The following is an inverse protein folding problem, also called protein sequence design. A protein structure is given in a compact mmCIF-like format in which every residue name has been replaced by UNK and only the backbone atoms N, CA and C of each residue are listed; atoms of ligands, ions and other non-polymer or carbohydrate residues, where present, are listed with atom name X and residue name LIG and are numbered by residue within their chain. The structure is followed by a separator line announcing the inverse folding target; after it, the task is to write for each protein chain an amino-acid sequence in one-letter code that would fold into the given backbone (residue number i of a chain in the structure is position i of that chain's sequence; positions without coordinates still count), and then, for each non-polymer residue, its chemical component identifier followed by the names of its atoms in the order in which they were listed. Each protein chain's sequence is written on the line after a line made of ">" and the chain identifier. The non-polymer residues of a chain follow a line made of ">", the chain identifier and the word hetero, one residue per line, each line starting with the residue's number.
data_IF_578057005005
#
_entry.id   IF_578057005005
#
_cell.length_a   1.000
_cell.length_b   1.000
_cell.length_c   1.000
_cell.angle_alpha   90.00
_cell.angle_beta   90.00
_cell.angle_gamma   90.00
#
_symmetry.space_group_name_H-M   'P 1'
#
loop_
_entity.id
_entity.type
_entity.pdbx_description
1 polymer ?
#
# COMPACT_ATOMS: atom_id res chain seq x y z
N UNK A 1 -3.56 20.57 19.98
CA UNK A 1 -3.21 19.95 18.72
C UNK A 1 -3.52 18.09 18.65
N UNK A 2 -4.38 18.02 17.97
CA UNK A 2 -5.15 16.64 17.87
C UNK A 2 -3.50 15.56 17.35
N UNK A 3 -2.88 15.19 18.12
CA UNK A 3 -2.19 13.94 18.23
C UNK A 3 -2.31 13.15 17.27
N UNK A 4 -1.03 12.68 16.41
CA UNK A 4 -0.52 12.04 15.23
C UNK A 4 -0.96 10.37 15.50
N UNK A 5 -2.17 9.65 15.49
CA UNK A 5 -2.30 8.26 15.96
C UNK A 5 -1.27 7.52 15.66
N UNK A 6 -1.05 6.42 16.45
CA UNK A 6 0.20 5.38 16.65
C UNK A 6 -0.01 4.55 15.58
N UNK A 7 1.22 4.38 14.57
CA UNK A 7 1.32 3.47 13.30
C UNK A 7 1.46 2.16 13.66
N UNK A 8 0.79 0.82 13.55
CA UNK A 8 1.33 -0.40 13.42
C UNK A 8 1.25 -0.86 12.20
N UNK A 9 2.45 -0.96 11.69
CA UNK A 9 2.64 -1.61 10.47
C UNK A 9 2.46 -3.44 10.51
N UNK A 10 1.61 -4.11 9.36
CA UNK A 10 1.35 -5.29 9.16
C UNK A 10 2.35 -5.94 7.94
N UNK A 11 3.16 -6.19 8.12
CA UNK A 11 4.16 -6.65 7.18
C UNK A 11 3.76 -8.33 6.67
N UNK A 12 4.09 -8.28 5.37
CA UNK A 12 3.47 -9.43 4.73
C UNK A 12 5.09 -10.48 4.00
N UNK A 13 5.14 -11.33 3.36
CA UNK A 13 5.92 -12.23 3.02
C UNK A 13 6.86 -11.27 1.70
N UNK A 14 5.94 -10.76 1.06
CA UNK A 14 6.29 -10.03 -0.71
C UNK A 14 7.25 -8.57 0.22
N UNK A 15 6.52 -7.76 1.07
CA UNK A 15 7.57 -6.95 1.68
C UNK A 15 8.75 -7.08 2.15
N UNK A 16 8.75 -8.17 2.98
CA UNK A 16 9.57 -8.72 3.51
C UNK A 16 11.21 -9.41 2.40
N UNK A 17 10.72 -10.01 1.95
CA UNK A 17 11.43 -10.53 0.57
C UNK A 17 11.77 -9.30 0.07
N UNK A 18 11.20 -8.11 -0.78
CA UNK A 18 11.92 -7.24 -0.87
C UNK A 18 12.49 -6.06 -0.56
N UNK A 19 12.60 -5.92 0.90
CA UNK A 19 13.47 -5.48 1.17
C UNK A 19 14.58 -5.96 2.52
N UNK A 20 16.03 -4.94 2.34
CA UNK A 20 17.12 -5.53 3.05
C UNK A 20 17.29 -5.41 4.60
N UNK A 21 17.82 -5.76 5.13
CA UNK A 21 18.12 -6.13 6.43
C UNK A 21 18.26 -4.15 7.46
N UNK A 22 18.73 -2.97 6.47
CA UNK A 22 18.96 -2.10 6.93
C UNK A 22 16.94 -1.55 6.91
N UNK A 23 16.38 -1.56 5.51
CA UNK A 23 15.25 -1.35 5.30
C UNK A 23 14.77 -1.69 6.58
N UNK A 24 14.39 -2.71 7.18
CA UNK A 24 13.68 -3.30 7.98
C UNK A 24 14.13 -2.70 9.30
N UNK A 25 15.13 -2.24 9.78
CA UNK A 25 15.78 -1.53 10.53
C UNK A 25 14.80 -0.02 10.64
N UNK A 26 15.36 0.80 9.48
CA UNK A 26 14.30 1.77 9.00
C UNK A 26 12.55 1.74 9.35
N UNK A 27 12.02 0.41 9.34
CA UNK A 27 10.74 0.06 9.32
C UNK A 27 10.26 0.49 11.25
N UNK A 28 10.93 0.04 11.77
CA UNK A 28 11.06 0.91 12.48
C UNK A 28 11.06 2.13 13.00
N UNK A 29 10.98 2.84 13.00
CA UNK A 29 10.75 4.04 12.54
C UNK A 29 9.83 4.70 12.09
N UNK A 30 8.96 3.84 11.50
CA UNK A 30 7.53 4.45 10.94
C UNK A 30 6.62 4.02 11.93
N UNK A 31 7.03 2.57 12.95
CA UNK A 31 5.80 2.86 13.37
C UNK A 31 6.10 1.32 14.09
N UNK A 32 4.98 0.95 14.92
CA UNK A 32 4.96 -0.56 15.48
C UNK A 32 5.15 -1.73 14.75
N UNK A 33 6.18 -2.60 14.00
CA UNK A 33 6.20 -3.37 13.08
C UNK A 33 5.65 -5.11 13.77
N UNK A 34 4.69 -5.26 13.45
CA UNK A 34 3.61 -6.55 13.91
C UNK A 34 4.29 -7.65 12.52
N UNK A 35 4.85 -8.95 13.12
CA UNK A 35 4.80 -9.80 12.32
C UNK A 35 3.30 -11.03 12.72
N UNK A 36 2.12 -11.28 11.69
CA UNK A 36 1.47 -12.34 11.88
C UNK A 36 2.29 -13.43 11.66
N UNK A 37 1.42 -14.30 13.08
CA UNK A 37 2.43 -15.76 13.44
C UNK A 37 2.41 -16.90 11.24
N UNK A 38 1.78 -16.56 10.95
CA UNK A 38 1.80 -16.90 9.84
C UNK A 38 3.14 -16.84 9.04
N UNK A 39 3.00 -16.26 8.70
CA UNK A 39 3.84 -14.87 7.94
C UNK A 39 5.40 -15.58 8.66
N UNK A 40 5.66 -15.53 9.82
CA UNK A 40 7.10 -15.97 10.90
C UNK A 40 7.33 -17.73 10.33
N UNK A 41 6.39 -18.29 11.04
CA UNK A 41 5.85 -19.52 10.34
C UNK A 41 6.40 -19.75 9.20
N UNK A 42 6.18 -19.17 8.24
CA UNK A 42 6.62 -19.39 6.45
C UNK A 42 7.64 -19.27 6.19
N UNK A 43 7.94 -18.01 7.35
CA UNK A 43 9.62 -17.39 6.65
C UNK A 43 10.92 -18.39 7.54
N UNK A 44 10.32 -19.08 8.42
CA UNK A 44 10.86 -19.84 9.08
C UNK A 44 11.23 -21.69 8.15
N UNK A 45 9.89 -21.60 7.79
CA UNK A 45 10.17 -22.88 6.56
C UNK A 45 10.61 -22.67 5.61
N UNK A 46 10.75 -21.26 4.96
CA UNK A 46 11.34 -20.96 4.14
C UNK A 46 13.01 -20.84 4.69
N UNK A 47 13.39 -20.72 5.29
CA UNK A 47 14.84 -20.55 5.86
C UNK A 47 15.47 -22.63 5.85
N UNK A 48 14.40 -23.27 6.37
CA UNK A 48 15.05 -24.73 6.34
C UNK A 48 15.03 -25.10 4.43
N UNK A 49 14.00 -24.81 3.94
CA UNK A 49 13.58 -25.11 2.67
C UNK A 49 12.75 -24.84 1.36
N UNK A 50 13.55 -23.73 0.98
CA UNK A 50 13.05 -22.71 0.29
C UNK A 50 13.67 -23.54 -1.06
N UNK A 51 12.81 -23.77 -2.45
CA UNK A 51 13.72 -24.29 -2.97
C UNK A 51 14.50 -22.87 -4.34
N UNK A 52 14.22 -21.50 -3.76
CA UNK A 52 14.80 -20.75 -4.26
C UNK A 52 15.75 -20.17 -3.27
N UNK A 53 16.92 -19.89 -3.84
CA UNK A 53 18.43 -19.58 -2.77
C UNK A 53 18.36 -18.03 -2.37
N UNK A 54 17.88 -17.31 -3.21
CA UNK A 54 17.86 -15.70 -2.83
C UNK A 54 16.30 -15.77 -1.75
N UNK A 55 15.38 -16.52 -1.78
CA UNK A 55 13.93 -16.43 -0.63
C UNK A 55 14.70 -16.80 0.56
N UNK A 56 15.31 -18.44 0.45
CA UNK A 56 16.12 -18.92 1.65
C UNK A 56 17.19 -17.47 2.24
N UNK A 57 18.24 -17.35 1.17
CA UNK A 57 18.87 -16.01 1.81
C UNK A 57 18.11 -15.14 2.53
N UNK A 58 17.71 -14.68 2.31
CA UNK A 58 16.53 -13.92 2.89
C UNK A 58 15.68 -13.99 3.92
N UNK A 59 15.45 -15.30 4.36
CA UNK A 59 14.49 -15.69 4.94
C UNK A 59 15.52 -16.15 6.44
N UNK A 60 16.79 -16.27 6.06
CA UNK A 60 18.06 -16.61 7.08
C UNK A 60 18.13 -15.48 7.64
N UNK A 61 18.64 -14.13 6.96
CA UNK A 61 18.47 -12.73 7.41
C UNK A 61 17.76 -12.07 8.38
N UNK A 62 16.37 -12.65 8.16
CA UNK A 62 14.93 -11.96 8.33
C UNK A 62 15.25 -13.31 10.22
N UNK A 63 15.69 -14.28 9.92
CA UNK A 63 15.70 -14.73 11.50
C UNK A 63 16.19 -14.62 11.99
N UNK A 64 17.41 -13.96 11.92
CA UNK A 64 18.88 -13.56 12.50
C UNK A 64 18.38 -12.06 12.87
N UNK A 65 17.89 -11.13 12.11
CA UNK A 65 17.12 -9.85 12.68
C UNK A 65 15.93 -10.01 13.49
N UNK A 66 15.25 -10.81 13.62
CA UNK A 66 13.95 -10.81 14.48
C UNK A 66 14.12 -10.67 15.97
N UNK A 67 14.84 -11.76 16.51
CA UNK A 67 15.23 -11.62 17.64
C UNK A 67 15.70 -10.69 18.45
N UNK A 68 16.39 -9.65 17.59
CA UNK A 68 16.51 -8.06 18.18
C UNK A 68 15.98 -7.33 17.53
N UNK A 69 14.93 -7.23 16.69
CA UNK A 69 14.51 -5.94 16.08
C UNK A 69 13.35 -5.43 16.88
N UNK A 70 13.19 -6.03 18.24
CA UNK A 70 11.83 -5.18 19.02
C UNK A 70 10.32 -5.51 18.32
N UNK A 71 10.43 -6.18 17.02
CA UNK A 71 9.30 -6.28 16.33
C UNK A 71 8.32 -7.60 16.88
N UNK A 72 6.81 -7.42 17.42
CA UNK A 72 5.82 -8.42 17.42
C UNK A 72 5.30 -9.36 16.42
N UNK A 73 5.40 -10.23 17.02
CA UNK A 73 4.43 -11.49 16.46
C UNK A 73 3.01 -11.39 16.90
N UNK A 74 2.38 -11.48 16.04
CA UNK A 74 0.70 -11.66 16.39
C UNK A 74 0.19 -12.57 15.75
N UNK A 75 -1.36 -13.10 16.62
CA UNK A 75 -2.18 -14.05 16.45
C UNK A 75 -3.24 -13.45 16.16
N UNK A 76 -3.55 -12.09 16.80
CA UNK A 76 -4.62 -11.61 15.83
C UNK A 76 -5.19 -12.23 14.70
N UNK A 77 -7.06 -12.57 14.55
CA UNK A 77 -7.52 -12.86 13.62
C UNK A 77 -8.97 -11.98 13.62
N UNK A 78 -9.36 -11.47 12.79
CA UNK A 78 -10.39 -10.83 12.68
C UNK A 78 -11.36 -11.36 11.61
N UNK A 79 -12.49 -11.08 11.37
CA UNK A 79 -13.36 -11.56 10.60
C UNK A 79 -13.88 -10.25 9.83
N UNK A 80 -14.44 -10.70 9.11
CA UNK A 80 -14.96 -9.24 7.66
C UNK A 80 -15.47 -10.24 6.51
N UNK A 81 -17.04 -9.66 6.17
CA UNK A 81 -17.21 -10.33 4.83
C UNK A 81 -16.12 -9.81 3.75
N UNK A 82 -15.25 -9.11 3.20
CA UNK A 82 -15.03 -9.23 2.33
C UNK A 82 -13.65 -9.94 2.21
N UNK A 83 -13.51 -10.33 3.39
CA UNK A 83 -12.32 -11.43 3.78
C UNK A 83 -13.02 -12.96 3.66
N UNK A 84 -14.12 -13.03 3.36
CA UNK A 84 -14.13 -14.55 3.33
C UNK A 84 -13.97 -14.94 1.62
N UNK A 85 -13.49 -16.56 1.93
CA UNK A 85 -13.04 -17.28 0.70
C UNK A 85 -14.17 -17.84 0.02
N UNK A 86 -14.67 -17.30 -1.23
CA UNK A 86 -14.87 -18.11 -2.13
C UNK A 86 -15.23 -19.44 -2.11
N UNK A 87 -16.39 -20.13 -1.49
CA UNK A 87 -16.39 -21.72 -1.44
C UNK A 87 -15.92 -22.57 -2.35
N UNK A 88 -16.26 -22.51 -3.35
CA UNK A 88 -15.75 -23.14 -4.57
C UNK A 88 -14.54 -23.45 -5.10
N UNK A 89 -13.48 -22.85 -4.48
CA UNK A 89 -12.21 -23.46 -5.08
C UNK A 89 -11.37 -23.20 -4.00
N UNK A 90 -10.45 -24.18 -4.11
CA UNK A 90 -9.24 -24.46 -3.44
C UNK A 90 -8.20 -23.65 -2.81
N UNK A 91 -8.24 -22.70 -2.32
CA UNK A 91 -7.54 -21.30 -2.20
C UNK A 91 -5.71 -22.03 -2.31
N UNK A 92 -4.89 -21.90 -3.63
CA UNK A 92 -3.43 -21.79 -3.00
C UNK A 92 -2.53 -21.14 -1.57
N UNK A 93 -1.53 -22.19 -1.32
CA UNK A 93 -0.98 -21.78 -0.41
C UNK A 93 -0.75 -20.44 -0.28
N UNK A 94 -0.17 -19.94 -1.29
CA UNK A 94 0.34 -18.64 -0.96
C UNK A 94 -1.14 -17.46 -0.58
N UNK A 95 -2.09 -17.54 -1.64
CA UNK A 95 -3.46 -17.15 -1.11
C UNK A 95 -4.02 -17.01 0.26
N UNK A 96 -4.33 -18.18 0.88
CA UNK A 96 -4.29 -18.59 2.18
C UNK A 96 -3.67 -17.66 3.26
N UNK A 97 -2.12 -17.49 3.11
CA UNK A 97 -1.37 -16.70 3.59
C UNK A 97 -1.34 -15.03 3.48
N UNK A 98 -1.62 -14.70 2.28
CA UNK A 98 -2.20 -13.25 2.16
C UNK A 98 -3.36 -12.85 2.88
N UNK A 99 -4.25 -13.74 2.87
CA UNK A 99 -5.82 -14.14 3.45
C UNK A 99 -5.66 -13.53 5.04
N UNK A 100 -4.68 -14.44 5.55
CA UNK A 100 -4.47 -14.52 6.69
C UNK A 100 -3.95 -13.66 7.14
N UNK A 101 -2.99 -12.87 6.47
CA UNK A 101 -2.34 -11.07 6.91
C UNK A 101 -3.31 -10.12 6.75
N UNK A 102 -4.42 -10.78 5.75
CA UNK A 102 -5.55 -9.18 6.05
C UNK A 102 -6.29 -9.59 7.24
N UNK A 103 -6.27 -11.03 6.99
CA UNK A 103 -7.36 -11.00 8.70
C UNK A 103 -6.95 -10.28 10.13
N UNK A 104 -5.19 -10.35 10.19
CA UNK A 104 -4.20 -10.02 11.07
C UNK A 104 -4.71 -8.64 11.07
N UNK A 105 -4.67 -7.91 10.43
CA UNK A 105 -4.58 -6.38 9.96
C UNK A 105 -6.03 -6.19 10.48
N UNK A 106 -7.08 -6.68 10.05
CA UNK A 106 -8.03 -6.25 10.18
C UNK A 106 -8.46 -6.88 11.69
N UNK A 107 -7.89 -7.56 12.83
CA UNK A 107 -8.20 -8.18 13.74
C UNK A 107 -7.18 -6.97 14.60
N UNK A 108 -6.02 -6.30 14.21
CA UNK A 108 -5.90 -5.64 14.90
C UNK A 108 -6.10 -4.24 14.74
N UNK A 109 -7.13 -3.81 13.46
CA UNK A 109 -7.10 -2.47 13.24
C UNK A 109 -8.90 -2.56 14.46
N UNK A 110 -9.57 -3.59 14.44
CA UNK A 110 -10.42 -3.79 15.85
C UNK A 110 -10.17 -3.55 17.25
N UNK A 111 -8.89 -3.79 17.07
CA UNK A 111 -8.15 -4.46 19.00
C UNK A 111 -8.13 -2.89 19.45
N UNK A 112 -6.90 -2.09 18.45
CA UNK A 112 -6.35 -0.97 18.90
C UNK A 112 -7.25 0.00 18.09
N UNK A 113 -8.17 0.08 18.24
CA UNK A 113 -8.73 1.43 17.62
C UNK A 113 -8.56 2.60 17.86
N UNK A 114 -7.87 3.46 18.64
CA UNK A 114 -6.77 4.31 18.34
C UNK A 114 -5.67 4.23 17.37
N UNK A 115 -5.11 2.99 17.02
CA UNK A 115 -4.01 3.27 16.60
C UNK A 115 -4.00 2.95 14.48
N UNK A 116 -3.67 3.65 14.08
CA UNK A 116 -3.54 3.33 12.16
C UNK A 116 -3.11 2.22 11.97
N UNK A 117 -3.75 0.86 11.54
CA UNK A 117 -3.04 -0.19 11.10
C UNK A 117 -2.62 -0.07 9.71
N UNK A 118 -1.44 -0.65 9.28
CA UNK A 118 -1.42 -0.10 8.33
C UNK A 118 -0.96 -1.54 7.32
N UNK A 119 -1.74 -2.22 6.66
CA UNK A 119 -1.53 -3.64 5.98
C UNK A 119 -0.28 -2.66 4.79
N UNK A 120 0.94 -3.72 4.72
CA UNK A 120 2.15 -3.75 3.85
C UNK A 120 1.73 -5.18 2.94
N UNK A 121 1.53 -5.19 1.76
CA UNK A 121 1.57 -6.19 1.02
C UNK A 121 1.46 -5.59 -0.38
N UNK A 122 2.26 -6.18 -1.25
CA UNK A 122 2.55 -5.78 -2.75
C UNK A 122 1.32 -6.81 -3.83
N UNK A 123 0.37 -7.56 -2.66
CA UNK A 123 -0.83 -8.20 -3.79
C UNK A 123 -1.64 -6.56 -3.70
N UNK A 124 -2.51 -6.70 -5.12
CA UNK A 124 -2.83 -5.42 -5.71
C UNK A 124 -4.29 -5.76 -4.88
N UNK A 125 -4.97 -7.41 -5.28
CA UNK A 125 -6.20 -8.03 -4.82
C UNK A 125 -6.55 -7.68 -3.34
N UNK A 126 -5.17 -7.89 -2.76
CA UNK A 126 -5.38 -8.01 -1.15
C UNK A 126 -5.60 -6.81 -0.87
N UNK A 127 -4.95 -5.21 -1.15
CA UNK A 127 -4.83 -4.12 -0.65
C UNK A 127 -6.39 -3.55 -1.04
N UNK A 128 -7.22 -4.30 -2.28
CA UNK A 128 -8.55 -4.10 -2.34
C UNK A 128 -9.46 -4.23 -2.03
N UNK A 129 -9.08 -5.21 -1.23
CA UNK A 129 -10.22 -5.99 -0.18
C UNK A 129 -10.45 -5.01 0.70
N UNK A 130 -9.00 -5.01 1.54
CA UNK A 130 -8.57 -4.01 2.50
C UNK A 130 -9.31 -2.30 1.97
N UNK A 131 -9.50 -1.70 1.41
CA UNK A 131 -10.09 -0.76 1.04
C UNK A 131 -11.28 -0.62 0.62
N UNK A 132 -12.10 -2.14 0.35
CA UNK A 132 -13.30 -2.09 0.15
C UNK A 132 -14.03 -2.39 1.80
N UNK A 133 -13.20 -2.52 2.70
CA UNK A 133 -13.99 -3.64 4.31
C UNK A 133 -14.27 -1.27 4.79
N UNK A 134 -13.79 -0.47 3.98
CA UNK A 134 -14.06 0.58 4.58
C UNK A 134 -13.71 0.96 6.32
N UNK A 135 -12.83 0.33 6.95
CA UNK A 135 -12.76 0.44 7.71
C UNK A 135 -11.83 2.04 8.69
N UNK A 136 -12.16 2.75 9.22
CA UNK A 136 -11.47 4.06 9.53
C UNK A 136 -10.19 4.55 10.31
N UNK A 137 -9.42 3.49 10.52
CA UNK A 137 -7.89 3.29 11.00
C UNK A 137 -7.25 1.65 10.26
N UNK A 138 -7.81 1.54 9.52
CA UNK A 138 -7.23 0.42 8.63
C UNK A 138 -7.24 1.03 7.02
N UNK A 139 -5.97 1.05 6.51
CA UNK A 139 -5.42 1.37 4.84
C UNK A 139 -4.24 0.19 4.72
N UNK A 140 -4.35 -0.25 3.37
CA UNK A 140 -3.18 -0.80 2.79
C UNK A 140 -2.18 -0.08 1.79
N UNK A 141 -1.04 -0.10 1.80
CA UNK A 141 0.37 0.36 0.87
C UNK A 141 1.05 -0.63 0.72
N UNK A 142 1.79 -0.74 -1.02
CA UNK A 142 2.90 -1.39 -1.04
C UNK A 142 4.07 -1.57 -0.48
N UNK A 143 5.02 -2.38 -0.40
CA UNK A 143 6.16 -2.65 0.18
C UNK A 143 6.72 -1.29 -0.50
N UNK A 144 6.97 -1.14 -1.62
CA UNK A 144 7.84 0.34 -2.13
C UNK A 144 7.41 1.55 -1.52
N UNK A 145 5.83 1.54 -1.15
CA UNK A 145 5.47 2.58 -0.34
C UNK A 145 6.28 3.02 1.27
N UNK A 146 6.22 1.72 1.38
CA UNK A 146 6.72 1.98 3.11
C UNK A 146 8.15 2.09 3.02
N UNK A 147 9.13 1.56 2.21
CA UNK A 147 10.17 1.71 1.71
C UNK A 147 10.82 3.58 1.66
N UNK A 148 9.82 3.71 0.52
CA UNK A 148 9.97 5.39 0.60
C UNK A 148 9.68 6.04 1.64
N UNK A 149 8.56 5.60 2.52
CA UNK A 149 8.36 6.47 3.33
C UNK A 149 9.33 6.39 5.01
N UNK A 150 10.01 4.96 5.09
CA UNK A 150 10.69 4.75 5.98
C UNK A 150 12.31 6.11 5.71
N UNK A 151 12.51 5.81 4.41
CA UNK A 151 13.28 6.89 4.33
C UNK A 151 13.61 8.43 4.43
N UNK A 152 12.21 8.91 3.24
CA UNK A 152 12.22 10.04 3.47
C UNK A 152 11.34 10.90 4.45
N UNK A 153 10.71 10.07 5.31
CA UNK A 153 9.39 10.59 6.29
C UNK A 153 8.47 11.34 5.31
N UNK A 154 8.14 10.75 4.03
CA UNK A 154 6.72 11.16 3.30
C UNK A 154 6.00 10.10 3.79
N UNK A 155 4.61 10.41 4.26
CA UNK A 155 3.84 9.59 4.47
C UNK A 155 2.99 8.84 3.33
N UNK A 156 2.69 7.68 2.59
CA UNK A 156 1.70 7.73 1.42
C UNK A 156 0.64 8.10 1.79
N UNK A 157 0.03 8.74 0.61
CA UNK A 157 -1.66 9.17 -0.11
C UNK A 157 -2.47 8.34 1.06
N UNK A 158 -2.40 6.90 1.16
CA UNK A 158 -3.47 6.29 1.84
C UNK A 158 -3.37 6.52 3.27
N UNK A 159 -2.29 6.74 3.70
CA UNK A 159 -2.04 7.14 5.43
C UNK A 159 -2.13 8.24 5.96
N UNK A 160 -2.04 9.40 4.80
CA UNK A 160 -2.42 10.30 5.51
C UNK A 160 -4.07 10.73 5.17
N UNK A 161 -5.05 10.11 4.15
CA UNK A 161 -6.36 9.85 4.26
C UNK A 161 -6.93 9.63 5.71
N UNK A 162 -5.92 8.44 5.54
CA UNK A 162 -6.54 7.75 7.01
C UNK A 162 -6.39 8.55 8.29
N UNK A 163 -5.49 9.33 8.45
CA UNK A 163 -5.02 9.80 9.49
C UNK A 163 -6.32 10.87 9.63
N UNK A 164 -6.56 11.74 8.57
CA UNK A 164 -7.72 12.83 8.69
C UNK A 164 -9.05 12.60 8.44
N UNK A 165 -9.45 11.00 8.16
CA UNK A 165 -10.35 10.71 8.75
C UNK A 165 -10.61 10.18 10.31
N UNK A 166 -10.00 10.07 10.03
CA UNK A 166 -9.49 9.33 12.47
C UNK A 166 -9.80 10.68 12.86
N UNK A 167 -9.36 11.36 12.41
CA UNK A 167 -9.37 12.86 13.40
C UNK A 167 -11.05 13.74 12.83
N UNK A 168 -11.03 13.63 12.02
CA UNK A 168 -12.72 13.88 11.64
C UNK A 168 -13.85 13.24 12.82
N UNK A 169 -13.58 11.84 12.70
CA UNK A 169 -14.62 10.98 13.61
C UNK A 169 -14.46 10.90 14.76
N UNK A 170 -13.45 11.49 15.25
CA UNK A 170 -13.11 11.61 17.19
C UNK A 170 -13.51 13.23 16.63
N UNK A 171 -13.59 13.99 16.22
CA UNK A 171 -14.04 15.99 16.43
C UNK A 171 -15.47 15.69 16.38
N UNK A 172 -16.09 15.10 15.50
CA UNK A 172 -17.56 14.39 15.80
C UNK A 172 -18.14 14.04 16.73
N UNK A 173 -17.58 13.13 17.07
CA UNK A 173 -17.95 12.53 18.76
C UNK A 173 -17.79 13.49 19.82
N UNK A 174 -17.11 14.70 19.94
CA UNK A 174 -16.85 15.50 20.90
C UNK A 174 -18.39 16.62 20.58
N UNK A 175 -18.57 16.56 19.57
CA UNK A 175 -19.58 17.73 19.34
C UNK A 175 -20.98 17.09 19.77
N UNK A 176 -21.10 16.18 19.47
CA UNK A 176 -22.49 15.63 20.02
C UNK A 176 -22.54 15.32 21.52
N UNK A 177 -21.95 15.21 22.43
CA UNK A 177 -22.12 15.20 24.20
C UNK A 177 -22.17 16.47 24.46
N UNK A 178 -22.44 17.60 23.92
CA UNK A 178 -23.00 18.59 24.56
C UNK A 178 -24.34 19.32 24.41
N UNK A 179 -25.18 18.49 24.43
CA UNK A 179 -26.72 18.97 24.93
C UNK A 179 -26.88 18.26 26.05
N UNK A 180 -27.04 19.26 26.82
CA UNK A 180 -27.49 18.80 28.10
C UNK A 180 -29.46 19.29 27.50
N UNK A 181 -30.54 18.53 27.90
CA UNK A 181 -31.63 18.88 27.80
C UNK A 181 -32.52 19.14 29.04
N UNK A 182 -31.92 20.67 29.13
CA UNK A 182 -32.57 21.41 30.46
C UNK A 182 -34.18 21.72 30.16
N UNK A 183 -34.89 21.12 30.16
CA UNK A 183 -36.29 21.02 30.15
C UNK A 183 -37.28 22.22 30.98
N UNK A 184 -38.31 22.84 29.79
CA UNK A 184 -38.48 24.49 30.34
C UNK A 184 -38.84 24.86 31.62
N UNK A 185 -38.64 25.88 31.89
CA UNK A 185 -39.55 27.04 31.47
C UNK A 185 -40.79 27.27 32.65
N UNK A 186 -40.37 28.40 33.34
CA UNK A 186 -41.80 28.85 33.67
C UNK A 186 -41.00 30.44 33.63
N UNK A 187 -41.90 31.66 32.52
CA UNK A 187 -41.75 32.79 32.32
C UNK A 187 -42.83 33.89 33.39
N UNK A 188 -41.51 35.01 33.69
CA UNK A 188 -41.95 35.96 34.39
C UNK A 188 -40.71 37.21 33.83
N UNK A 189 -41.15 38.33 33.20
CA UNK A 189 -41.37 39.56 33.24
C UNK A 189 -40.92 40.45 33.95
N UNK A 190 -39.91 41.73 33.77
CA UNK A 190 -39.61 42.91 34.16
C UNK A 190 -39.25 43.41 36.02
N UNK A 191 -37.98 44.11 35.76
CA UNK A 191 -37.63 44.79 36.68
C UNK A 191 -36.29 45.83 36.44
N UNK A 192 -36.17 46.72 36.39
CA UNK A 192 -35.04 47.52 36.22
C UNK A 192 -34.69 48.17 37.32
N UNK A 193 -33.43 48.25 37.86
CA UNK A 193 -32.86 48.77 38.54
C UNK A 193 -31.62 49.13 38.14
N UNK A 194 -30.83 50.21 37.54
CA UNK A 194 -29.25 50.82 38.06
C UNK A 194 -29.16 50.56 39.57
N UNK A 195 -28.02 50.59 39.60
CA UNK A 195 -27.03 51.55 40.47
C UNK A 195 -25.26 50.98 40.50
N UNK A 196 -24.34 51.77 40.45
CA UNK A 196 -23.07 52.38 40.97
C UNK A 196 -21.68 51.19 40.74
N UNK A 197 -20.90 52.24 39.86
CA UNK A 197 -19.79 51.89 39.95
C UNK A 197 -19.20 51.92 41.20
N UNK A 198 -18.09 51.15 41.79
CA UNK A 198 -16.63 51.94 41.90
C UNK A 198 -15.47 51.41 41.05
N UNK A 199 -14.62 52.17 40.89
CA UNK A 199 -13.10 51.62 40.04
C UNK A 199 -11.86 50.78 40.85
N UNK A 200 -11.45 50.42 40.48
CA UNK A 200 -9.97 50.22 41.08
C UNK A 200 -8.80 48.79 39.64
N UNK A 201 -7.97 49.45 39.13
CA UNK A 201 -6.95 48.97 38.53
C UNK A 201 -6.10 47.99 38.29
N UNK A 202 -4.86 47.06 38.00
CA UNK A 202 -5.08 45.87 36.98
C UNK A 202 -3.82 45.13 37.50
N UNK A 203 -3.55 44.63 36.81
CA UNK A 203 -2.14 43.79 36.06
C UNK A 203 -2.55 43.42 34.93
N UNK A 204 -2.20 44.46 33.87
CA UNK A 204 -0.59 43.85 33.21
C UNK A 204 0.20 42.11 32.99
N UNK A 205 -0.13 41.71 31.82
CA UNK A 205 0.09 40.70 30.91
C UNK A 205 0.49 40.70 29.72
N UNK A 206 1.77 40.94 29.36
CA UNK A 206 1.97 40.89 28.13
C UNK A 206 1.49 40.50 26.71
N UNK A 207 0.99 41.29 25.77
CA UNK A 207 0.83 41.03 24.55
C UNK A 207 2.08 40.22 23.42
N UNK A 208 1.71 38.74 23.42
CA UNK A 208 2.74 37.94 22.60
C UNK A 208 2.06 38.31 21.07
N UNK A 209 3.49 39.29 20.17
CA UNK A 209 3.02 39.29 18.65
C UNK A 209 3.04 37.90 18.21
N UNK A 210 2.15 37.84 16.94
CA UNK A 210 1.86 36.83 16.22
C UNK A 210 3.42 37.20 15.38
N UNK A 211 4.00 36.16 15.25
CA UNK A 211 5.75 35.86 14.21
C UNK A 211 5.03 35.37 13.08
N UNK A 212 5.04 36.69 12.12
CA UNK A 212 4.79 36.00 10.82
C UNK A 212 5.64 35.23 10.10
N UNK A 213 5.33 33.81 10.08
CA UNK A 213 6.49 33.04 9.60
C UNK A 213 6.47 33.49 7.81
N UNK A 214 7.27 33.93 6.98
CA UNK A 214 7.46 34.62 5.61
C UNK A 214 7.08 32.83 5.29
N UNK A 215 6.35 32.84 4.75
CA UNK A 215 6.19 31.65 3.33
C UNK A 215 7.25 31.74 2.18
N UNK A 216 8.38 30.97 2.34
CA UNK A 216 8.80 31.03 1.05
C UNK A 216 8.14 29.93 0.06
N UNK A 217 8.22 30.78 -1.12
CA UNK A 217 8.15 29.57 -2.13
C UNK A 217 9.03 28.80 -2.62
N UNK A 218 8.42 27.22 -2.03
CA UNK A 218 9.51 26.35 -2.94
C UNK A 218 9.22 26.30 -4.25
N UNK A 219 10.63 27.13 -5.07
CA UNK A 219 10.25 27.03 -6.98
C UNK A 219 10.31 25.25 -6.69
N UNK A 220 9.08 24.53 -7.48
CA UNK A 220 8.72 23.15 -7.82
C UNK A 220 9.57 22.74 -9.14
N UNK A 221 10.88 22.65 -9.10
CA UNK A 221 11.84 22.68 -10.26
C UNK A 221 11.99 20.88 -10.88
N UNK A 222 10.78 20.94 -11.61
CA UNK A 222 10.93 19.46 -12.19
C UNK A 222 10.78 18.26 -12.29
N UNK A 223 10.27 17.67 -12.35
CA UNK A 223 9.60 16.08 -12.66
C UNK A 223 9.52 15.72 -14.28
N UNK A 224 9.23 17.18 -14.96
CA UNK A 224 9.19 16.72 -16.54
C UNK A 224 10.13 15.76 -17.26
N UNK A 225 11.62 15.94 -17.06
CA UNK A 225 12.10 14.96 -17.46
C UNK A 225 12.36 13.30 -17.66
N UNK A 226 11.40 13.09 -16.37
CA UNK A 226 11.30 11.83 -16.72
C UNK A 226 10.18 11.09 -17.07
N UNK A 227 9.45 12.11 -17.20
CA UNK A 227 8.27 11.97 -18.01
C UNK A 227 8.55 11.78 -19.78
N UNK A 228 9.75 12.57 -20.02
CA UNK A 228 10.25 12.87 -21.48
C UNK A 228 10.95 11.34 -21.52
N UNK A 229 11.89 10.75 -20.81
CA UNK A 229 12.41 9.48 -20.79
C UNK A 229 11.57 8.58 -21.04
N UNK A 230 10.41 8.60 -20.54
CA UNK A 230 9.38 7.29 -20.42
C UNK A 230 8.40 7.42 -22.06
N UNK A 231 8.01 8.36 -22.40
CA UNK A 231 7.68 8.70 -23.65
C UNK A 231 8.79 7.95 -24.51
N UNK A 232 9.60 8.67 -24.43
CA UNK A 232 10.77 8.32 -25.38
C UNK A 232 11.48 6.65 -25.89
N UNK A 233 11.16 6.06 -24.81
CA UNK A 233 11.37 4.24 -24.76
C UNK A 233 10.10 4.02 -25.27
N UNK A 234 8.67 4.45 -24.92
CA UNK A 234 7.23 3.50 -25.64
C UNK A 234 7.50 4.07 -26.83
N UNK A 235 7.56 5.16 -27.65
CA UNK A 235 7.60 5.65 -28.91
C UNK A 235 9.13 4.36 -29.60
N UNK A 236 10.14 4.30 -28.97
CA UNK A 236 10.86 3.74 -29.66
C UNK A 236 10.92 1.91 -29.58
N UNK A 237 9.94 1.53 -28.54
CA UNK A 237 9.57 -0.13 -28.51
C UNK A 237 8.85 0.11 -29.80
N UNK A 238 7.78 0.54 -30.07
CA UNK A 238 7.02 0.52 -31.17
C UNK A 238 7.50 1.05 -32.60
N UNK A 239 8.47 1.53 -32.62
CA UNK A 239 9.10 1.92 -33.99
C UNK A 239 9.47 0.07 -34.47
N UNK A 240 10.44 -0.21 -33.13
CA UNK A 240 10.94 -1.40 -33.52
C UNK A 240 10.14 -2.77 -33.42
N UNK A 241 8.97 -2.50 -32.97
CA UNK A 241 7.85 -3.89 -33.15
C UNK A 241 7.09 -3.91 -35.00
N UNK A 242 7.31 -2.45 -34.97
CA UNK A 242 6.55 -2.14 -36.65
C UNK A 242 7.64 -1.92 -37.50
N UNK A 243 9.06 -2.44 -37.55
CA UNK A 243 10.23 -2.41 -38.00
C UNK A 243 10.53 -4.12 -38.32
N UNK A 244 9.98 -4.76 -37.02
CA UNK A 244 10.15 -6.16 -37.24
C UNK A 244 9.05 -7.33 -37.98
N UNK A 245 7.60 -6.56 -37.75
CA UNK A 245 6.81 -6.59 -38.53
C UNK A 245 6.98 -6.40 -40.17
N UNK A 246 7.59 -5.33 -40.06
CA UNK A 246 7.61 -5.22 -41.70
C UNK A 246 8.46 -5.81 -42.43
N UNK A 247 9.67 -6.12 -41.56
CA UNK A 247 10.73 -7.07 -42.00
C UNK A 247 10.14 -8.73 -42.50
N UNK A 248 9.36 -9.30 -41.34
CA UNK A 248 8.87 -10.34 -41.60
C UNK A 248 7.70 -10.46 -42.88
N UNK A 249 6.97 -9.87 -42.87
CA UNK A 249 5.96 -9.47 -43.63
C UNK A 249 6.59 -9.13 -45.63
N UNK A 250 7.20 -8.10 -45.62
CA UNK A 250 7.57 -8.25 -47.41
C UNK A 250 9.37 -8.82 -47.18
N UNK A 251 10.30 -9.22 -46.41
CA UNK A 251 10.82 -9.82 -46.70
C UNK A 251 10.44 -11.84 -47.52
N UNK A 252 9.45 -11.78 -47.50
CA UNK A 252 8.66 -12.78 -47.86
C UNK A 252 8.19 -13.04 -49.43
N UNK A 253 8.73 -12.18 -50.54
CA UNK A 253 8.84 -12.23 -51.59
C UNK A 253 8.63 -13.29 -51.69
N UNK A 254 7.08 -14.08 -51.98
CA UNK A 254 6.88 -15.65 -53.03
C UNK A 254 7.67 -15.67 -54.08
N UNK A 255 8.49 -16.48 -53.97
CA UNK A 255 9.05 -17.07 -55.23
C UNK A 255 7.95 -17.72 -55.70
N UNK A 256 7.60 -18.22 -56.88
CA UNK A 256 6.47 -18.78 -57.81
C UNK A 256 6.85 -19.95 -58.19
N UNK A 257 8.53 -20.02 -58.42
CA UNK A 257 9.36 -21.04 -59.42
C UNK A 257 9.12 -22.56 -58.88
N UNK A 258 8.66 -23.03 -57.42
CA UNK A 258 9.02 -24.49 -57.18
C UNK A 258 7.60 -25.24 -57.10
N UNK A 259 6.88 -25.01 -58.01
CA UNK A 259 5.32 -25.66 -58.46
C UNK A 259 5.40 -25.74 -60.14
N UNK A 260 6.45 -26.05 -60.60
CA UNK A 260 6.42 -26.81 -61.75
C UNK A 260 6.64 -28.55 -61.82
N UNK A 261 5.91 -28.96 -62.02
CA UNK A 261 6.12 -30.92 -61.67
C UNK A 261 6.94 -31.46 -62.94
N UNK A 262 8.43 -31.68 -62.82
CA UNK A 262 9.61 -32.02 -63.79
C UNK A 262 8.24 -33.22 -64.52
N UNK A 263 7.88 -32.98 -65.32
CA UNK A 263 7.40 -33.95 -66.96
C UNK A 263 8.97 -33.93 -67.66
N UNK A 264 9.78 -35.79 -67.26
CA UNK A 264 10.70 -36.33 -67.78
C UNK A 264 10.70 -37.89 -68.00
N UNK A 265 10.86 -38.50 -68.86
CA UNK A 265 10.98 -39.88 -68.49
C UNK A 265 9.70 -41.25 -68.95
N UNK A 266 8.95 -40.71 -69.97
CA UNK A 266 8.66 -41.82 -70.49
C UNK A 266 9.46 -42.07 -71.87
N UNK A 267 10.08 -42.99 -71.15
CA UNK A 267 11.29 -43.67 -72.74
C UNK A 267 12.37 -45.11 -71.82
N UNK A 268 11.47 -45.79 -71.65
CA UNK A 268 11.93 -47.34 -71.83
C UNK A 268 10.81 -48.95 -71.86
N UNK A 269 10.92 -48.76 -73.11
CA UNK A 269 10.47 -50.12 -74.04
C UNK A 269 10.90 -50.20 -75.33
N UNK A 270 11.69 -50.76 -75.58
CA UNK A 270 12.28 -51.73 -76.62
C UNK A 270 13.22 -52.45 -76.42
N UNK A 271 12.92 -53.88 -76.58
CA UNK A 271 14.12 -54.77 -77.32
C UNK A 271 15.07 -55.65 -76.62
N UNK A 272 15.02 -56.51 -76.27
CA UNK A 272 15.31 -57.99 -77.16
C UNK A 272 14.84 -58.85 -76.68
N UNK A 273 14.14 -60.27 -77.44
CA UNK A 273 14.13 -61.48 -77.08
C UNK A 273 14.59 -61.77 -78.64
N UNK A 274 15.30 -62.46 -78.79
CA UNK A 274 15.81 -63.84 -79.57
C UNK A 274 17.90 -63.88 -79.48
#
# INVERSE_FOLDING_TARGET
>A
MAAIPPVMLVLDISTLSSATPREWIEFSRVGTCCIPRVIYEEMRLLFDRSPDPDLERISREFNRFYPHSGWKITDVVGHHAALKTNTSHALTKRARVSLAVAKCAYGLAQEFPQNLVVLVASDRELQQKVYDMQVDNLCAIPGSGLIQWSRSGQRPIAVIQKIQQMRATVGSRAAVGSIKPTAGSKAATTGIKRTSIPAASPPRNASITPKRVAMRPSLGITNWVSQLIAIGFTLGALVIAAWIVWTLFLGNEFNPQEFLPSSNSLEESTGMLS
#
